data_IF_688837761328
#
_entry.id   IF_688837761328
#
_cell.length_a   1.000
_cell.length_b   1.000
_cell.length_c   1.000
_cell.angle_alpha   90.00
_cell.angle_beta   90.00
_cell.angle_gamma   90.00
#
_symmetry.space_group_name_H-M   'P 1'
#
loop_
_entity.id
_entity.type
_entity.pdbx_description
1 polymer ?
#
# COMPACT_ATOMS: atom_id res chain seq x y z
N UNK A 1 1.23 -18.01 -5.17
CA UNK A 1 1.32 -16.94 -6.30
C UNK A 1 -0.60 -16.33 -6.46
N UNK A 2 -1.38 -16.63 -6.10
CA UNK A 2 -2.92 -16.39 -5.94
C UNK A 2 -3.00 -14.68 -5.63
N UNK A 3 -1.96 -14.51 -4.66
CA UNK A 3 -2.43 -12.60 -4.25
C UNK A 3 -2.03 -12.01 -5.79
N UNK A 4 -0.67 -12.48 -6.50
CA UNK A 4 -0.18 -12.01 -7.46
C UNK A 4 -1.07 -12.20 -8.91
N UNK A 5 -2.15 -13.52 -8.54
CA UNK A 5 -3.23 -13.67 -9.69
C UNK A 5 -2.94 -14.89 -10.40
N UNK A 6 -2.03 -15.58 -10.39
CA UNK A 6 -1.91 -16.58 -10.96
C UNK A 6 -2.84 -17.68 -9.85
N UNK A 7 -3.21 -18.70 -10.54
CA UNK A 7 -4.54 -19.74 -10.18
C UNK A 7 -3.81 -20.96 -10.32
N UNK A 8 -4.49 -21.90 -9.65
CA UNK A 8 -3.65 -23.50 -10.02
C UNK A 8 -3.29 -23.65 -11.37
N UNK A 9 -4.43 -23.64 -12.30
CA UNK A 9 -4.54 -23.56 -14.03
C UNK A 9 -3.35 -22.81 -14.43
N UNK A 10 -2.10 -22.16 -13.56
CA UNK A 10 -1.17 -21.72 -14.65
C UNK A 10 -0.15 -22.64 -14.52
N UNK A 11 0.60 -22.91 -15.21
CA UNK A 11 1.58 -23.74 -15.41
C UNK A 11 2.84 -23.06 -15.01
N UNK A 12 3.66 -23.78 -13.80
CA UNK A 12 4.91 -23.29 -12.86
C UNK A 12 5.85 -23.87 -13.11
N UNK A 13 7.32 -23.96 -13.06
CA UNK A 13 8.30 -24.44 -12.70
C UNK A 13 9.09 -23.45 -11.40
N UNK A 14 9.86 -24.72 -10.70
CA UNK A 14 10.12 -23.88 -9.37
C UNK A 14 11.65 -24.46 -9.68
N UNK A 15 12.46 -23.77 -9.40
CA UNK A 15 14.03 -24.07 -9.73
C UNK A 15 15.02 -24.18 -8.44
N UNK A 16 16.05 -24.71 -7.51
CA UNK A 16 16.16 -24.36 -6.59
C UNK A 16 18.10 -24.12 -6.78
N UNK A 17 18.26 -23.01 -6.80
CA UNK A 17 19.99 -22.88 -7.00
C UNK A 17 20.65 -22.75 -5.78
N UNK A 18 22.11 -23.69 -5.69
CA UNK A 18 22.60 -23.62 -4.24
C UNK A 18 23.58 -23.31 -4.92
N UNK A 19 24.02 -21.72 -4.82
CA UNK A 19 25.91 -21.37 -5.61
C UNK A 19 26.54 -20.58 -4.58
N UNK A 20 27.51 -20.21 -4.91
CA UNK A 20 28.43 -19.72 -4.01
C UNK A 20 27.97 -18.08 -3.63
N UNK A 21 26.77 -17.37 -4.40
CA UNK A 21 26.10 -16.66 -3.69
C UNK A 21 25.21 -16.95 -2.95
N UNK A 22 25.03 -17.89 -2.46
CA UNK A 22 23.88 -18.56 -1.93
C UNK A 22 22.66 -19.04 -2.13
N UNK A 23 21.90 -20.14 -1.55
CA UNK A 23 20.92 -20.65 -1.89
C UNK A 23 19.62 -20.05 -2.41
N UNK A 24 19.02 -19.93 -3.74
CA UNK A 24 17.75 -19.03 -3.99
C UNK A 24 17.23 -19.70 -4.54
N UNK A 25 15.88 -19.72 -4.86
CA UNK A 25 14.68 -20.05 -5.65
C UNK A 25 14.33 -19.32 -7.45
N UNK A 26 14.57 -19.86 -8.09
CA UNK A 26 13.40 -18.82 -9.43
C UNK A 26 12.28 -19.73 -9.72
N UNK A 27 11.30 -19.09 -9.57
CA UNK A 27 9.98 -19.48 -9.38
C UNK A 27 9.34 -18.97 -10.94
N UNK A 28 9.25 -19.82 -12.32
CA UNK A 28 8.41 -19.13 -13.59
C UNK A 28 7.09 -19.77 -13.36
N UNK A 29 6.15 -18.74 -13.92
CA UNK A 29 5.18 -18.97 -13.89
C UNK A 29 4.69 -18.71 -15.67
N UNK A 30 3.64 -19.38 -15.72
CA UNK A 30 3.39 -19.51 -17.92
C UNK A 30 1.92 -18.11 -17.19
N UNK A 31 2.32 -17.23 -17.91
CA UNK A 31 1.11 -15.79 -18.47
C UNK A 31 -0.17 -16.15 -19.19
N UNK A 32 -0.44 -17.96 -19.39
CA UNK A 32 -1.20 -17.68 -20.15
C UNK A 32 -1.99 -18.98 -19.16
N UNK A 33 -3.20 -19.27 -18.98
CA UNK A 33 -3.93 -19.91 -17.89
C UNK A 33 -4.47 -20.92 -18.75
N UNK A 34 -4.03 -22.58 -18.57
CA UNK A 34 -4.47 -23.86 -19.48
C UNK A 34 -5.73 -23.84 -19.48
N UNK A 35 -7.23 -22.98 -18.99
CA UNK A 35 -8.16 -24.07 -18.73
C UNK A 35 -9.11 -22.82 -19.08
N UNK A 36 -8.61 -21.37 -18.77
CA UNK A 36 -9.29 -20.05 -18.73
C UNK A 36 -9.02 -19.21 -20.16
N UNK A 37 -7.98 -19.68 -20.85
CA UNK A 37 -7.31 -18.83 -21.71
C UNK A 37 -6.89 -17.43 -21.18
N UNK A 38 -7.33 -16.99 -19.96
CA UNK A 38 -6.95 -15.53 -19.30
C UNK A 38 -5.29 -15.14 -19.34
N UNK A 39 -4.75 -14.12 -19.79
CA UNK A 39 -4.07 -13.93 -20.59
C UNK A 39 -3.61 -12.97 -19.37
N UNK A 40 -2.21 -13.20 -18.62
CA UNK A 40 -1.57 -12.45 -17.82
C UNK A 40 -0.85 -10.92 -18.69
N UNK A 41 -1.22 -9.90 -18.80
CA UNK A 41 -1.42 -8.58 -19.97
C UNK A 41 0.02 -7.71 -19.24
N UNK A 42 0.25 -7.90 -17.99
CA UNK A 42 1.40 -7.50 -17.56
C UNK A 42 1.15 -5.31 -17.12
N UNK A 43 0.28 -5.15 -17.54
CA UNK A 43 -0.09 -3.70 -18.02
C UNK A 43 0.17 -3.01 -15.89
N UNK A 44 -0.19 -3.64 -15.35
CA UNK A 44 -0.77 -3.16 -13.70
C UNK A 44 -0.29 -3.93 -12.81
N UNK A 45 -0.12 -5.89 -13.40
CA UNK A 45 0.32 -6.84 -12.35
C UNK A 45 1.58 -6.59 -11.96
N UNK A 46 2.18 -5.50 -12.42
CA UNK A 46 3.87 -5.68 -12.16
C UNK A 46 3.58 -4.72 -10.57
N UNK A 47 2.73 -3.53 -10.97
CA UNK A 47 2.66 -2.81 -9.45
C UNK A 47 2.24 -3.58 -8.20
N UNK A 48 1.06 -4.62 -8.57
CA UNK A 48 0.75 -5.36 -7.52
C UNK A 48 1.83 -6.29 -7.06
N UNK A 49 2.23 -7.37 -8.35
CA UNK A 49 3.53 -7.55 -7.93
C UNK A 49 4.44 -7.19 -6.78
N UNK A 50 5.00 -6.59 -6.98
CA UNK A 50 5.99 -5.44 -6.30
C UNK A 50 5.65 -5.36 -5.06
N UNK A 51 4.21 -4.85 -4.38
CA UNK A 51 3.37 -4.60 -3.53
C UNK A 51 3.69 -6.05 -2.72
N UNK A 52 3.80 -6.71 -3.27
CA UNK A 52 2.75 -8.19 -2.16
C UNK A 52 4.62 -8.73 -1.93
N UNK A 53 5.67 -8.67 -3.11
CA UNK A 53 7.16 -9.10 -2.52
C UNK A 53 7.15 -8.10 -1.68
N UNK A 54 7.29 -6.76 -1.45
CA UNK A 54 7.25 -5.95 -0.20
C UNK A 54 7.21 -6.17 1.12
N UNK A 55 5.57 -6.82 0.56
CA UNK A 55 4.65 -7.01 1.68
C UNK A 55 5.43 -8.55 2.38
N UNK A 56 5.93 -9.53 2.06
CA UNK A 56 6.37 -10.72 2.45
C UNK A 56 7.45 -10.44 2.69
N UNK A 57 8.50 -9.58 2.04
CA UNK A 57 9.95 -9.20 2.62
C UNK A 57 9.56 -8.77 4.66
N UNK A 58 8.40 -7.71 4.10
CA UNK A 58 8.67 -6.93 5.75
C UNK A 58 7.67 -8.46 6.54
N UNK A 59 6.48 -9.20 6.26
CA UNK A 59 6.51 -10.16 6.67
C UNK A 59 7.34 -11.23 7.58
N UNK A 60 8.28 -11.58 6.88
CA UNK A 60 9.07 -12.49 7.08
C UNK A 60 10.66 -11.84 7.28
N UNK A 61 10.69 -10.93 7.59
CA UNK A 61 11.93 -10.24 8.02
C UNK A 61 12.88 -10.40 7.23
N UNK A 62 12.81 -10.23 5.37
CA UNK A 62 13.59 -10.49 4.90
C UNK A 62 14.37 -9.07 4.22
N UNK A 63 15.61 -9.27 3.87
CA UNK A 63 15.67 -7.50 2.79
C UNK A 63 14.75 -6.98 2.15
N UNK A 64 14.51 -5.88 2.35
CA UNK A 64 13.14 -5.42 1.55
C UNK A 64 14.13 -5.19 0.14
N UNK A 65 13.82 -5.32 -1.05
CA UNK A 65 14.08 -4.65 -2.25
C UNK A 65 13.21 -3.56 -2.40
N UNK A 66 14.52 -2.36 -2.98
CA UNK A 66 13.80 -1.24 -3.31
C UNK A 66 13.17 -0.91 -4.58
N UNK A 67 11.90 -0.40 -4.42
CA UNK A 67 11.14 -0.78 -5.85
C UNK A 67 11.76 0.34 -6.75
N UNK A 68 11.44 -0.33 -8.22
CA UNK A 68 11.81 0.13 -9.04
C UNK A 68 10.89 1.89 -9.30
N UNK A 69 9.99 1.67 -8.69
CA UNK A 69 9.13 2.48 -8.50
C UNK A 69 8.97 3.80 -7.16
N UNK A 70 9.66 4.51 -6.86
CA UNK A 70 9.95 5.05 -5.99
C UNK A 70 8.21 5.60 -4.80
N UNK A 71 7.33 4.90 -5.14
CA UNK A 71 5.99 5.49 -4.49
C UNK A 71 5.93 4.56 -3.07
N UNK A 72 6.79 4.48 -2.91
CA UNK A 72 6.49 3.62 -1.36
C UNK A 72 5.28 4.32 -0.55
N UNK A 73 4.03 3.38 -0.42
CA UNK A 73 2.62 4.18 0.09
C UNK A 73 3.40 4.76 0.84
N UNK A 74 3.19 6.45 1.64
CA UNK A 74 3.77 6.84 2.98
C UNK A 74 2.01 7.55 3.50
N UNK A 75 2.56 6.14 4.71
CA UNK A 75 0.71 6.39 5.47
C UNK A 75 0.52 7.60 5.40
N UNK A 76 1.87 8.67 5.66
CA UNK A 76 1.16 9.85 6.15
C UNK A 76 1.71 10.53 4.68
N UNK A 77 0.71 11.44 4.64
CA UNK A 77 1.23 12.77 3.64
C UNK A 77 2.01 13.47 4.57
N UNK A 78 3.17 13.53 3.51
CA UNK A 78 4.03 14.88 4.20
C UNK A 78 3.98 15.79 4.38
N UNK A 79 3.96 17.03 4.87
CA UNK A 79 3.42 18.70 4.87
C UNK A 79 4.19 18.78 3.51
N UNK A 80 3.76 20.02 3.07
CA UNK A 80 4.20 20.70 1.67
C UNK A 80 5.50 21.79 2.36
N UNK A 81 6.15 21.86 1.24
CA UNK A 81 7.40 22.84 1.59
C UNK A 81 7.23 24.42 2.22
N UNK A 82 5.43 24.56 0.87
CA UNK A 82 5.29 26.22 2.43
C UNK A 82 4.80 26.06 3.65
N UNK A 83 3.72 24.74 3.66
CA UNK A 83 3.27 24.32 5.05
C UNK A 83 4.50 24.26 5.99
N UNK A 84 5.58 24.10 6.43
CA UNK A 84 7.03 23.90 6.84
C UNK A 84 7.62 25.37 6.80
N UNK A 85 7.79 26.34 5.93
CA UNK A 85 8.29 27.27 6.07
C UNK A 85 6.99 28.40 7.15
N UNK A 86 5.65 28.12 6.53
CA UNK A 86 4.75 29.03 7.53
C UNK A 86 4.86 28.37 8.80
N UNK A 87 5.29 26.79 9.44
CA UNK A 87 5.14 26.58 10.39
C UNK A 87 6.26 26.52 11.49
N UNK A 88 7.38 27.24 10.71
CA UNK A 88 8.97 27.49 10.97
C UNK A 88 8.50 28.99 11.84
N UNK A 89 8.37 29.79 10.66
CA UNK A 89 7.28 31.20 10.89
C UNK A 89 6.70 31.35 11.80
N UNK A 90 5.69 30.85 12.11
CA UNK A 90 4.41 31.28 13.32
C UNK A 90 4.62 30.72 14.43
N UNK A 91 5.82 29.45 14.57
CA UNK A 91 5.97 28.54 15.62
C UNK A 91 4.46 27.51 16.28
N UNK A 92 3.81 27.88 14.61
CA UNK A 92 2.51 27.18 15.09
C UNK A 92 2.30 25.86 14.39
N UNK A 93 1.80 24.69 14.35
CA UNK A 93 1.98 23.35 14.14
C UNK A 93 0.92 23.77 12.49
N UNK A 94 1.20 22.83 11.40
CA UNK A 94 0.65 23.42 10.02
C UNK A 94 -0.45 22.05 10.20
N UNK A 95 -1.73 22.99 9.37
CA UNK A 95 -2.72 22.40 9.67
C UNK A 95 -3.25 21.14 8.98
N UNK A 96 -2.21 20.62 8.09
CA UNK A 96 -2.12 19.32 7.80
C UNK A 96 -1.73 18.60 9.11
N UNK A 97 -0.72 18.62 9.76
CA UNK A 97 -0.27 17.90 10.69
C UNK A 97 -1.12 17.64 11.82
N UNK A 98 -1.41 18.66 12.36
CA UNK A 98 -2.32 19.07 13.16
C UNK A 98 -4.05 18.02 13.08
N UNK A 99 -4.61 17.84 11.65
CA UNK A 99 -5.44 16.84 10.99
C UNK A 99 -4.75 15.30 11.77
N UNK A 100 -4.03 14.95 10.72
CA UNK A 100 -2.82 13.93 10.90
C UNK A 100 -2.93 13.60 12.43
N UNK A 101 -2.25 14.28 13.52
CA UNK A 101 -2.60 13.97 14.98
C UNK A 101 -3.61 13.69 15.32
N UNK A 102 -4.89 14.60 15.08
CA UNK A 102 -6.17 14.26 15.67
C UNK A 102 -6.83 13.07 14.77
N UNK A 103 -6.52 12.78 13.75
CA UNK A 103 -7.07 11.23 13.17
C UNK A 103 -6.42 10.32 13.50
N UNK A 104 -5.63 10.47 14.03
CA UNK A 104 -4.48 9.34 14.60
C UNK A 104 -4.75 8.65 15.70
N UNK A 105 -4.97 9.92 17.05
CA UNK A 105 -5.58 9.71 18.32
C UNK A 105 -6.98 9.29 18.28
N UNK A 106 -8.03 9.94 17.18
CA UNK A 106 -9.02 8.96 17.28
C UNK A 106 -9.33 7.61 16.76
N UNK A 107 -8.29 7.24 16.08
CA UNK A 107 -8.16 5.81 15.20
C UNK A 107 -7.52 4.91 16.20
N UNK A 108 -6.48 5.29 17.28
CA UNK A 108 -6.18 4.52 18.31
C UNK A 108 -6.80 3.65 19.01
N UNK A 109 -8.11 4.34 19.33
CA UNK A 109 -9.35 3.31 20.31
C UNK A 109 -10.26 2.31 19.16
N UNK A 110 -10.34 2.49 17.79
CA UNK A 110 -11.06 1.80 16.99
C UNK A 110 -11.99 1.79 16.36
N UNK A 111 -12.03 3.17 16.83
CA UNK A 111 -14.08 3.00 17.07
C UNK A 111 -14.56 2.97 15.13
N UNK A 112 -16.19 2.93 15.63
CA UNK A 112 -16.47 2.58 14.48
C UNK A 112 -17.47 3.91 13.60
N UNK A 113 -17.62 3.88 12.49
CA UNK A 113 -17.31 4.91 11.69
C UNK A 113 -18.66 6.31 12.23
N UNK A 114 -19.58 5.98 12.93
CA UNK A 114 -20.29 6.91 13.42
C UNK A 114 -19.45 7.71 14.86
N UNK A 115 -18.74 7.12 15.69
CA UNK A 115 -18.28 7.19 16.86
C UNK A 115 -16.91 7.97 15.79
N UNK A 116 -16.02 7.71 14.90
CA UNK A 116 -15.20 8.62 14.46
C UNK A 116 -15.57 9.88 13.89
N UNK A 117 -16.71 9.94 13.08
CA UNK A 117 -17.24 11.26 12.77
C UNK A 117 -17.42 12.00 14.10
N UNK A 118 -18.52 12.24 14.99
CA UNK A 118 -18.61 12.77 16.17
C UNK A 118 -17.22 12.96 17.20
N UNK A 119 -16.25 11.75 17.22
CA UNK A 119 -15.19 12.09 17.59
C UNK A 119 -14.33 13.41 16.91
N UNK A 120 -14.19 13.37 15.61
CA UNK A 120 -13.78 14.68 14.84
C UNK A 120 -14.57 15.74 14.84
N UNK A 121 -15.68 15.58 14.87
CA UNK A 121 -16.88 17.00 14.97
C UNK A 121 -16.68 17.73 15.99
N UNK A 122 -16.45 17.27 17.42
CA UNK A 122 -16.02 17.56 18.75
C UNK A 122 -14.67 18.16 18.56
N UNK A 123 -13.99 17.74 17.67
CA UNK A 123 -12.55 18.92 17.61
C UNK A 123 -12.78 19.69 16.51
N UNK A 124 -14.22 20.45 16.00
CA UNK A 124 -14.14 21.07 15.08
C UNK A 124 -13.52 20.78 13.43
N UNK A 125 -13.66 19.62 13.39
CA UNK A 125 -12.92 18.69 11.86
C UNK A 125 -14.54 18.31 11.10
N UNK A 126 -14.90 18.66 10.07
CA UNK A 126 -15.71 18.80 9.71
C UNK A 126 -15.67 17.54 8.48
N UNK A 127 -16.37 16.10 8.42
CA UNK A 127 -15.92 14.93 7.85
C UNK A 127 -17.41 14.89 6.36
N UNK A 128 -16.34 15.36 5.06
CA UNK A 128 -17.42 15.10 3.98
C UNK A 128 -17.26 13.90 3.40
N UNK A 129 -18.42 12.86 3.28
CA UNK A 129 -17.80 11.83 2.63
C UNK A 129 -17.87 11.71 1.08
N UNK A 130 -17.05 10.97 0.50
CA UNK A 130 -16.54 11.29 -1.24
C UNK A 130 -17.33 10.10 -1.74
N UNK A 131 -18.79 10.35 -1.74
CA UNK A 131 -19.68 8.92 -2.86
C UNK A 131 -19.47 9.48 -3.82
N UNK A 132 -18.52 8.33 -4.63
CA UNK A 132 -19.06 8.95 -6.48
C UNK A 132 -20.11 7.79 -6.95
N UNK A 133 -21.26 8.78 -7.51
CA UNK A 133 -22.42 8.20 -8.22
C UNK A 133 -21.51 6.80 -8.78
N UNK A 134 -21.84 5.84 -8.85
CA UNK A 134 -21.92 4.16 -9.21
C UNK A 134 -23.25 4.15 -10.40
N UNK A 135 -23.05 5.54 -11.44
CA UNK A 135 -24.47 5.18 -12.23
C UNK A 135 -23.80 3.68 -12.91
N UNK A 136 -25.26 2.90 -13.26
CA UNK A 136 -25.65 1.42 -13.67
C UNK A 136 -25.78 1.29 -14.98
#
# INVERSE_FOLDING_TARGET
MTRMGFTETHLRCYILHDDADGQHIHIIASRINMVGGKLYLGKNENLISTRIISELERIHGLIETTPATSSRPQAKRKPSRNELMMAERTAAPCPKSQLQTLIDNVLTHRPDLLTFIDMLERKGVTCKPNIASTEK
#
